data_IF_420556179999
#
_entry.id   IF_420556179999
#
_cell.length_a   1.000
_cell.length_b   1.000
_cell.length_c   1.000
_cell.angle_alpha   90.00
_cell.angle_beta   90.00
_cell.angle_gamma   90.00
#
_symmetry.space_group_name_H-M   'P 1'
#
loop_
_entity.id
_entity.type
_entity.pdbx_description
1 polymer ?
#
# COMPACT_ATOMS: atom_id res chain seq x y z
N UNK A 1 12.44 -16.55 2.19
CA UNK A 1 13.72 -16.14 1.55
C UNK A 1 13.43 -16.06 0.22
N UNK A 2 13.14 -16.72 -0.61
CA UNK A 2 12.51 -17.57 -2.19
C UNK A 2 11.87 -16.01 -2.61
N UNK A 3 11.12 -16.13 -1.60
CA UNK A 3 9.66 -14.81 -2.26
C UNK A 3 10.55 -13.34 -2.04
N UNK A 4 10.97 -13.36 -0.79
CA UNK A 4 11.56 -12.21 -0.68
C UNK A 4 12.54 -11.85 -1.43
N UNK A 5 13.29 -12.63 -2.22
CA UNK A 5 14.26 -12.53 -3.23
C UNK A 5 13.74 -12.13 -4.79
N UNK A 6 12.59 -12.33 -4.68
CA UNK A 6 11.41 -12.04 -6.01
C UNK A 6 11.13 -10.74 -5.76
N UNK A 7 11.13 -10.02 -4.76
CA UNK A 7 10.37 -8.81 -4.35
C UNK A 7 11.60 -7.78 -4.23
N UNK A 8 13.27 -8.09 -4.76
CA UNK A 8 14.22 -7.11 -4.16
C UNK A 8 14.86 -7.05 -3.08
N UNK A 9 13.81 -7.91 -2.34
CA UNK A 9 14.15 -7.87 -0.47
C UNK A 9 15.51 -9.05 0.12
N UNK A 10 16.13 -8.63 1.04
CA UNK A 10 16.90 -9.89 1.48
C UNK A 10 16.84 -9.79 2.93
N UNK A 11 16.76 -11.27 3.49
CA UNK A 11 16.27 -11.18 4.95
C UNK A 11 18.25 -11.65 5.03
N UNK A 12 18.82 -10.96 6.28
CA UNK A 12 19.94 -11.46 6.60
C UNK A 12 19.54 -11.60 8.61
N UNK A 13 20.22 -12.50 9.72
CA UNK A 13 20.74 -12.03 10.71
C UNK A 13 21.41 -11.45 10.86
N UNK A 14 21.78 -10.95 11.89
CA UNK A 14 22.43 -10.28 12.82
C UNK A 14 22.55 -10.34 14.15
N UNK A 15 23.49 -10.02 14.75
CA UNK A 15 23.44 -9.14 16.11
C UNK A 15 22.80 -8.17 16.28
N UNK A 16 22.22 -7.99 17.22
CA UNK A 16 21.44 -6.82 17.32
C UNK A 16 22.41 -5.34 18.05
N UNK A 17 23.52 -6.13 18.81
CA UNK A 17 24.05 -4.88 19.06
C UNK A 17 25.47 -4.48 18.20
N UNK A 18 25.36 -5.30 16.90
CA UNK A 18 26.34 -4.76 15.69
C UNK A 18 25.22 -3.71 15.15
N UNK A 19 24.04 -3.92 15.17
CA UNK A 19 22.90 -3.57 14.66
C UNK A 19 22.85 -1.98 15.09
N UNK A 20 22.99 -1.92 16.34
CA UNK A 20 22.64 -0.47 17.43
C UNK A 20 23.78 0.27 17.08
N UNK A 21 25.02 -0.43 16.98
CA UNK A 21 25.83 0.33 16.83
C UNK A 21 25.82 1.20 15.55
N UNK A 22 25.24 0.40 14.09
CA UNK A 22 25.40 0.84 12.81
C UNK A 22 24.21 1.77 12.46
N UNK A 23 22.91 2.00 13.49
CA UNK A 23 22.32 2.87 13.34
C UNK A 23 22.38 4.02 13.94
N UNK A 24 23.67 3.95 14.97
CA UNK A 24 23.95 5.32 15.93
C UNK A 24 25.07 5.89 14.73
N UNK A 25 25.86 5.23 14.29
CA UNK A 25 26.18 6.06 13.56
C UNK A 25 25.95 6.90 12.48
N UNK A 26 24.34 5.95 11.83
CA UNK A 26 23.84 6.19 10.79
C UNK A 26 22.97 7.65 10.99
N UNK A 27 22.70 8.12 11.92
CA UNK A 27 21.69 9.09 12.72
C UNK A 27 20.41 8.32 12.58
N UNK A 28 20.37 7.36 12.68
CA UNK A 28 18.61 6.66 12.36
C UNK A 28 18.62 6.89 13.99
N UNK A 29 17.06 6.62 14.29
CA UNK A 29 16.05 6.71 15.33
C UNK A 29 16.62 5.20 16.04
N UNK A 30 16.46 5.68 17.15
CA UNK A 30 16.84 4.48 18.21
C UNK A 30 15.45 3.78 18.21
N UNK A 31 16.04 2.56 18.13
CA UNK A 31 14.61 1.38 18.11
C UNK A 31 14.97 0.16 18.82
N UNK A 32 15.59 0.75 20.43
CA UNK A 32 16.06 -0.32 21.14
C UNK A 32 14.90 -1.47 21.66
N UNK A 33 13.15 -1.25 21.46
CA UNK A 33 12.37 -1.60 22.10
C UNK A 33 12.53 -2.81 21.07
N UNK A 34 12.50 -2.52 19.67
CA UNK A 34 12.73 -3.63 18.52
C UNK A 34 13.47 -4.52 18.75
N UNK A 35 14.56 -4.43 19.25
CA UNK A 35 16.20 -5.15 19.05
C UNK A 35 15.81 -6.36 20.20
N UNK A 36 14.65 -6.14 21.12
CA UNK A 36 14.84 -7.29 22.28
C UNK A 36 14.39 -8.29 21.33
N UNK A 37 15.71 -9.85 21.70
CA UNK A 37 15.29 -11.10 21.26
C UNK A 37 15.46 -11.62 20.39
N UNK A 38 15.60 -12.64 19.39
CA UNK A 38 15.67 -13.48 18.32
C UNK A 38 15.30 -12.40 16.80
N UNK A 39 15.93 -11.46 16.42
CA UNK A 39 15.15 -10.65 15.39
C UNK A 39 16.23 -11.12 13.94
N UNK A 40 15.40 -11.28 12.75
CA UNK A 40 15.26 -11.33 11.39
C UNK A 40 15.77 -9.88 10.54
N UNK A 41 16.74 -9.57 9.98
CA UNK A 41 16.46 -8.18 9.46
C UNK A 41 15.99 -8.57 7.48
N UNK A 42 15.13 -7.48 7.20
CA UNK A 42 14.91 -7.89 5.77
C UNK A 42 14.81 -6.41 5.31
N UNK A 43 15.98 -6.00 4.38
CA UNK A 43 16.83 -4.79 3.91
C UNK A 43 15.78 -5.14 2.16
N UNK A 44 15.33 -3.93 1.75
CA UNK A 44 14.84 -3.74 0.60
C UNK A 44 15.45 -2.47 0.01
N UNK A 45 15.31 -2.44 -1.48
CA UNK A 45 16.30 -1.74 -2.31
C UNK A 45 15.43 -0.93 -3.13
N UNK A 46 14.00 -1.58 -3.21
CA UNK A 46 13.24 -0.88 -4.00
C UNK A 46 11.03 -0.07 -3.62
N UNK A 47 10.84 -0.85 -2.92
CA UNK A 47 9.75 -1.13 -2.32
C UNK A 47 9.67 -1.40 -1.08
N UNK A 48 8.92 -1.01 -0.06
CA UNK A 48 8.91 -0.98 0.81
C UNK A 48 7.36 -2.41 1.04
N UNK A 49 6.61 -1.63 0.40
CA UNK A 49 5.08 -2.23 0.23
C UNK A 49 5.07 -3.79 0.06
N UNK A 50 6.02 -4.34 -1.47
CA UNK A 50 6.30 -5.40 -1.97
C UNK A 50 6.78 -6.48 -0.61
N UNK A 51 7.58 -6.05 -0.26
CA UNK A 51 8.62 -6.41 0.89
C UNK A 51 7.26 -6.72 2.48
N UNK A 52 6.39 -6.04 2.51
CA UNK A 52 5.64 -5.78 3.40
C UNK A 52 4.38 -6.59 3.45
N UNK A 53 4.28 -7.16 2.06
CA UNK A 53 3.14 -8.05 1.91
C UNK A 53 3.76 -9.16 1.61
N UNK A 54 4.74 -9.51 1.36
CA UNK A 54 5.25 -11.19 1.36
C UNK A 54 5.31 -11.53 3.09
N UNK A 55 5.94 -10.70 3.70
CA UNK A 55 6.04 -10.39 5.16
C UNK A 55 4.80 -10.98 5.91
N UNK A 56 3.73 -10.40 5.22
CA UNK A 56 2.62 -10.60 6.16
C UNK A 56 1.81 -11.91 5.79
N UNK A 57 1.71 -12.19 4.37
CA UNK A 57 1.61 -13.52 3.57
C UNK A 57 2.30 -14.52 4.30
N UNK A 58 3.07 -14.36 4.35
CA UNK A 58 4.51 -15.35 5.46
C UNK A 58 3.74 -15.71 6.62
N UNK A 59 3.33 -14.82 7.72
CA UNK A 59 3.30 -14.39 8.93
C UNK A 59 1.80 -15.26 9.05
N UNK A 60 0.59 -15.02 7.85
CA UNK A 60 -0.48 -15.68 8.13
C UNK A 60 -0.37 -17.32 7.88
N UNK A 61 0.66 -17.58 7.00
CA UNK A 61 1.00 -18.77 6.57
C UNK A 61 1.72 -19.77 7.76
N UNK A 62 2.48 -18.98 8.53
CA UNK A 62 3.04 -19.75 9.45
C UNK A 62 2.45 -19.72 10.81
N UNK A 63 1.73 -19.69 10.98
CA UNK A 63 0.78 -19.44 12.12
C UNK A 63 1.30 -19.04 13.15
N UNK A 64 1.80 -17.92 13.03
CA UNK A 64 2.62 -17.01 14.35
C UNK A 64 4.30 -17.71 14.50
N UNK A 65 4.63 -18.44 13.63
CA UNK A 65 6.63 -18.65 13.89
C UNK A 65 7.33 -17.06 13.67
N UNK A 66 6.73 -16.48 12.67
CA UNK A 66 7.43 -14.70 12.23
C UNK A 66 6.65 -13.69 12.55
N UNK A 67 6.90 -13.24 13.82
CA UNK A 67 6.31 -11.86 14.01
C UNK A 67 6.50 -10.45 13.78
N UNK A 68 6.12 -9.84 13.45
CA UNK A 68 6.26 -8.68 12.78
C UNK A 68 7.05 -7.32 14.09
N UNK A 69 7.65 -7.05 14.66
CA UNK A 69 8.14 -6.02 15.66
C UNK A 69 7.87 -5.01 15.05
N UNK A 70 8.69 -4.09 13.54
CA UNK A 70 8.54 -2.95 13.59
C UNK A 70 9.88 -3.13 12.24
N UNK A 71 10.12 -1.83 12.02
CA UNK A 71 11.10 -1.43 11.10
C UNK A 71 11.27 0.03 11.23
N UNK A 72 12.63 0.65 10.11
CA UNK A 72 12.66 1.87 9.80
C UNK A 72 12.32 2.18 8.27
N UNK A 73 11.45 3.03 8.03
CA UNK A 73 11.47 3.37 6.36
C UNK A 73 11.57 4.87 6.51
N UNK A 74 12.22 5.53 5.63
CA UNK A 74 12.87 6.76 5.30
C UNK A 74 13.21 7.37 6.73
N UNK A 75 14.20 6.93 6.96
CA UNK A 75 14.41 7.13 8.59
C UNK A 75 13.62 7.91 9.74
N UNK A 76 12.86 6.85 9.46
CA UNK A 76 11.31 7.26 10.75
C UNK A 76 11.34 5.69 11.06
N UNK A 77 11.45 5.38 13.15
CA UNK A 77 11.07 4.08 13.08
C UNK A 77 9.21 4.17 12.72
N UNK A 78 8.87 2.51 12.44
CA UNK A 78 7.78 2.32 12.12
C UNK A 78 7.48 1.18 13.13
N UNK A 79 6.19 0.77 13.95
CA UNK A 79 6.13 0.03 14.40
C UNK A 79 5.26 -0.64 13.38
N UNK A 80 5.39 -2.60 14.34
CA UNK A 80 4.37 -3.58 14.29
C UNK A 80 2.96 -3.18 13.42
N UNK A 81 2.09 -2.51 13.43
CA UNK A 81 0.62 -2.01 13.11
C UNK A 81 0.84 -0.86 11.90
N UNK A 82 1.81 -0.09 11.56
CA UNK A 82 2.31 0.87 11.08
C UNK A 82 2.69 -0.13 9.75
N UNK A 83 3.77 -1.48 9.53
CA UNK A 83 3.99 -2.05 8.93
C UNK A 83 2.96 -3.00 7.97
N UNK A 84 1.55 -3.45 9.14
CA UNK A 84 0.87 -3.94 8.72
C UNK A 84 -0.09 -3.01 7.61
N UNK A 85 -0.36 -1.58 8.16
CA UNK A 85 -1.29 -0.82 7.13
C UNK A 85 -0.26 -0.20 5.85
N UNK A 86 1.32 -0.47 5.60
CA UNK A 86 1.99 -0.06 4.39
C UNK A 86 2.01 -1.76 3.99
N UNK A 87 1.60 -2.66 4.33
CA UNK A 87 1.42 -4.46 3.53
C UNK A 87 -0.15 -3.68 3.05
N UNK A 88 -0.76 -3.02 3.61
CA UNK A 88 -2.40 -3.16 3.08
C UNK A 88 -2.53 -2.55 1.59
N UNK A 89 -1.39 -1.50 1.77
CA UNK A 89 -1.85 -0.14 0.26
C UNK A 89 -1.38 -0.70 -0.63
N UNK A 90 -1.71 -0.39 -1.96
CA UNK A 90 -1.75 -1.04 -3.50
C UNK A 90 -0.42 -0.51 -3.73
N UNK A 91 0.37 -1.04 -4.69
CA UNK A 91 1.84 -0.99 -5.30
C UNK A 91 1.59 0.40 -6.27
N UNK A 92 2.77 0.68 -5.89
CA UNK A 92 3.15 2.23 -6.69
C UNK A 92 2.54 2.29 -7.69
N UNK A 93 2.74 1.07 -9.25
CA UNK A 93 2.16 1.38 -10.01
C UNK A 93 0.19 1.34 -10.30
N UNK A 94 -0.19 0.67 -9.28
CA UNK A 94 -1.43 0.71 -8.91
C UNK A 94 -2.07 1.65 -8.57
N UNK A 95 -1.44 2.76 -7.89
CA UNK A 95 -1.94 4.07 -6.96
C UNK A 95 -1.80 4.90 -8.37
N UNK A 96 -0.90 4.69 -9.33
CA UNK A 96 -0.56 5.50 -10.26
C UNK A 96 -1.66 5.06 -11.07
N UNK A 97 -2.17 3.95 -11.48
CA UNK A 97 -3.13 3.24 -11.78
C UNK A 97 -4.46 4.14 -11.42
N UNK A 98 -4.42 3.98 -10.31
CA UNK A 98 -5.88 4.79 -9.80
C UNK A 98 -6.25 6.48 -9.80
N UNK A 99 -4.86 6.95 -9.69
CA UNK A 99 -4.65 8.16 -10.08
C UNK A 99 -5.11 8.67 -11.77
N UNK A 100 -4.42 8.09 -12.62
CA UNK A 100 -4.61 8.20 -13.81
C UNK A 100 -6.80 7.97 -14.03
N UNK A 101 -7.19 7.08 -13.63
CA UNK A 101 -8.75 6.08 -13.17
C UNK A 101 -9.11 7.68 -12.61
N UNK A 102 -8.90 7.71 -11.81
CA UNK A 102 -9.93 9.11 -11.32
C UNK A 102 -9.67 10.52 -12.04
N UNK A 103 -8.76 10.86 -12.85
CA UNK A 103 -8.89 12.06 -14.01
C UNK A 103 -9.70 11.84 -15.16
N UNK A 104 -9.44 10.44 -15.85
CA UNK A 104 -10.00 9.87 -16.84
C UNK A 104 -11.52 9.69 -16.54
N UNK A 105 -12.19 9.55 -15.10
CA UNK A 105 -13.45 9.64 -14.51
C UNK A 105 -14.03 10.90 -14.44
N UNK A 106 -13.33 11.94 -14.08
CA UNK A 106 -13.61 13.09 -14.04
C UNK A 106 -13.90 13.69 -15.05
N UNK A 107 -13.27 13.48 -16.40
CA UNK A 107 -14.05 14.15 -17.67
C UNK A 107 -15.34 13.06 -18.21
N UNK A 108 -15.23 11.57 -17.59
CA UNK A 108 -16.21 11.25 -18.21
C UNK A 108 -17.62 11.76 -17.66
N UNK A 109 -17.18 12.06 -16.52
CA UNK A 109 -19.00 12.31 -15.52
C UNK A 109 -19.24 13.49 -16.15
N UNK A 110 -18.17 14.55 -16.12
CA UNK A 110 -18.64 15.64 -16.80
C UNK A 110 -19.54 15.38 -17.99
N UNK A 111 -19.00 14.49 -19.29
CA UNK A 111 -19.62 13.94 -20.04
C UNK A 111 -20.94 13.43 -20.11
N UNK A 112 -21.12 12.60 -19.02
CA UNK A 112 -22.66 12.18 -18.33
C UNK A 112 -23.43 13.29 -17.89
N UNK A 113 -23.05 13.59 -17.33
CA UNK A 113 -23.69 15.33 -16.56
C UNK A 113 -24.23 16.10 -17.78
N UNK A 114 -23.43 16.52 -18.93
CA UNK A 114 -23.80 17.44 -19.66
C UNK A 114 -24.94 16.65 -20.83
N UNK A 115 -24.68 15.20 -21.09
CA UNK A 115 -25.77 14.33 -22.08
C UNK A 115 -26.69 14.19 -21.27
N UNK A 116 -26.65 14.01 -19.87
CA UNK A 116 -27.98 13.51 -19.22
C UNK A 116 -28.98 14.77 -19.55
N UNK A 117 -28.76 15.70 -18.97
CA UNK A 117 -29.94 17.30 -19.30
C UNK A 117 -30.06 17.01 -20.70
N UNK A 118 -28.78 17.07 -21.88
CA UNK A 118 -30.48 17.10 -23.07
C UNK A 118 -31.16 16.07 -23.15
N UNK A 119 -31.02 14.75 -22.55
CA UNK A 119 -31.64 13.32 -22.69
C UNK A 119 -32.69 13.25 -22.02
N UNK A 120 -32.27 13.61 -20.92
CA UNK A 120 -33.61 14.56 -19.79
C UNK A 120 -34.66 14.93 -20.09
N UNK A 121 -34.23 15.88 -20.86
CA UNK A 121 -35.33 17.45 -21.73
C UNK A 121 -36.28 16.39 -22.96
N UNK A 122 -35.24 15.54 -23.56
CA UNK A 122 -36.34 14.83 -24.65
C UNK A 122 -36.77 13.94 -24.39
N UNK A 123 -36.38 13.15 -23.05
CA UNK A 123 -37.69 12.21 -22.62
C UNK A 123 -38.73 12.88 -21.85
N UNK A 124 -38.45 13.48 -21.34
CA UNK A 124 -39.59 14.73 -20.73
C UNK A 124 -40.62 15.25 -21.74
N UNK A 125 -40.36 15.58 -22.92
CA UNK A 125 -41.01 16.22 -23.89
C UNK A 125 -41.91 14.74 -25.14
N UNK A 126 -40.61 13.86 -24.84
CA UNK A 126 -41.50 12.60 -25.52
C UNK A 126 -42.79 12.53 -24.84
N UNK A 127 -42.50 11.88 -23.12
CA UNK A 127 -43.72 11.65 -22.23
C UNK A 127 -44.96 12.45 -22.32
N UNK A 128 -44.69 13.57 -22.42
CA UNK A 128 -45.64 14.99 -22.57
C UNK A 128 -46.49 15.09 -24.01
N UNK A 129 -46.03 14.86 -25.05
CA UNK A 129 -46.39 14.36 -26.28
C UNK A 129 -47.13 12.97 -26.18
N UNK A 130 -46.62 11.69 -25.61
CA UNK A 130 -47.38 10.18 -25.33
C UNK A 130 -48.53 10.91 -24.67
N UNK A 131 -48.62 11.48 -23.76
CA UNK A 131 -49.61 11.53 -22.90
C UNK A 131 -51.23 12.53 -23.50
N UNK A 132 -50.53 13.48 -24.47
CA UNK A 132 -51.67 14.21 -25.22
C UNK A 132 -52.45 13.55 -26.01
N UNK A 133 -51.15 12.58 -26.61
CA UNK A 133 -51.53 11.60 -27.79
C UNK A 133 -52.89 10.59 -27.52
N UNK A 134 -52.95 10.38 -26.21
CA UNK A 134 -53.91 9.56 -25.62
C UNK A 134 -55.04 10.01 -24.56
#
# INVERSE_FOLDING_TARGET
>A
RHQLRECGAEMKVYKNNLVKIALKNQEQPEIDEILAGPVAYVFYETEPVEAAKALKDFSAKSKGVLEIKGGISDGKAVSADDVKAIAELPTKDQLLGQIAGLISGFARDIAVCVNGVSSGLARSIQQVSEQKAA
#
